data_IF_683884533971
#
_entry.id   IF_683884533971
#
_cell.length_a   1.000
_cell.length_b   1.000
_cell.length_c   1.000
_cell.angle_alpha   90.00
_cell.angle_beta   90.00
_cell.angle_gamma   90.00
#
_symmetry.space_group_name_H-M   'P 1'
#
loop_
_entity.id
_entity.type
_entity.pdbx_description
1 polymer ?
#
# COMPACT_ATOMS: atom_id res chain seq x y z
N UNK A 1 2.62 -6.20 -5.16
CA UNK A 1 0.97 -6.53 -4.96
C UNK A 1 1.62 -8.47 -4.67
N UNK A 2 0.58 -8.78 -4.21
CA UNK A 2 0.94 -10.37 -4.09
C UNK A 2 0.72 -11.11 -4.94
N UNK A 3 0.16 -10.60 -6.03
CA UNK A 3 -0.26 -10.85 -7.54
C UNK A 3 1.24 -11.03 -7.97
N UNK A 4 1.25 -12.54 -9.01
CA UNK A 4 2.40 -12.65 -9.58
C UNK A 4 2.71 -11.33 -10.40
N UNK A 5 4.06 -11.38 -10.86
CA UNK A 5 4.21 -9.98 -11.51
C UNK A 5 3.69 -9.64 -12.71
N UNK A 6 3.61 -11.07 -13.93
CA UNK A 6 3.18 -10.68 -14.98
C UNK A 6 1.72 -10.43 -14.67
N UNK A 7 0.79 -11.27 -14.10
CA UNK A 7 -0.83 -10.68 -13.69
C UNK A 7 -0.72 -9.22 -12.97
N UNK A 8 0.22 -8.99 -12.03
CA UNK A 8 -0.23 -7.47 -11.78
C UNK A 8 0.07 -6.06 -12.89
N UNK A 9 1.17 -6.87 -13.43
CA UNK A 9 1.19 -5.78 -14.38
C UNK A 9 0.16 -5.72 -15.92
N UNK A 10 -0.01 -6.59 -15.94
CA UNK A 10 -1.85 -7.11 -17.09
C UNK A 10 -2.34 -6.46 -16.33
N UNK A 11 -2.66 -6.78 -15.33
CA UNK A 11 -3.80 -5.95 -14.44
C UNK A 11 -4.20 -4.06 -14.43
N UNK A 12 -2.48 -3.83 -13.66
CA UNK A 12 -2.68 -2.57 -14.17
C UNK A 12 -2.54 -1.39 -15.68
N UNK A 13 -2.46 -2.50 -16.50
CA UNK A 13 -2.51 -2.12 -17.67
C UNK A 13 -4.21 -2.35 -18.20
N UNK A 14 -4.78 -3.01 -17.70
CA UNK A 14 -6.13 -2.84 -18.06
C UNK A 14 -6.62 -1.97 -17.47
N UNK A 15 -6.85 -1.50 -16.24
CA UNK A 15 -7.25 -0.76 -15.63
C UNK A 15 -6.58 1.27 -15.84
N UNK A 16 -5.32 0.92 -16.90
CA UNK A 16 -4.77 2.25 -17.63
C UNK A 16 -4.54 3.07 -16.32
N UNK A 17 -3.48 2.24 -15.00
CA UNK A 17 -2.82 3.25 -13.97
C UNK A 17 -1.33 2.73 -13.90
N UNK A 18 -1.08 1.70 -15.11
CA UNK A 18 0.22 1.57 -15.37
C UNK A 18 1.39 2.68 -15.93
N UNK A 19 0.55 3.62 -16.48
CA UNK A 19 1.14 5.13 -16.85
C UNK A 19 1.95 5.42 -15.60
N UNK A 20 1.27 5.40 -14.42
CA UNK A 20 1.24 6.26 -13.37
C UNK A 20 2.84 5.68 -12.75
N UNK A 21 2.92 4.38 -13.20
CA UNK A 21 4.21 3.85 -12.17
C UNK A 21 5.15 3.20 -12.97
N UNK A 22 5.18 3.41 -14.31
CA UNK A 22 5.90 3.01 -15.50
C UNK A 22 6.94 1.56 -14.97
N UNK A 23 8.16 1.63 -14.66
CA UNK A 23 8.56 -0.22 -14.80
C UNK A 23 8.49 -0.28 -13.25
N UNK A 24 7.90 0.73 -12.06
CA UNK A 24 8.30 -0.01 -10.94
C UNK A 24 6.94 -0.33 -10.18
N UNK A 25 6.14 -1.80 -11.00
CA UNK A 25 5.52 -2.45 -10.97
C UNK A 25 5.57 -3.69 -10.57
N UNK A 26 6.28 -4.24 -9.14
CA UNK A 26 6.21 -5.12 -8.35
C UNK A 26 5.63 -6.07 -8.23
N UNK A 27 5.35 -7.11 -8.32
CA UNK A 27 4.41 -8.69 -8.07
C UNK A 27 5.20 -9.68 -7.39
N UNK A 28 3.99 -10.98 -7.01
CA UNK A 28 5.05 -12.06 -6.55
C UNK A 28 6.21 -12.78 -7.72
N UNK A 29 7.21 -13.41 -7.48
CA UNK A 29 8.09 -13.96 -8.27
C UNK A 29 7.55 -15.56 -8.15
N UNK A 30 7.88 -16.52 -8.76
CA UNK A 30 7.71 -17.85 -8.57
C UNK A 30 7.96 -18.69 -7.48
N UNK A 31 9.67 -18.09 -7.09
CA UNK A 31 10.47 -18.46 -6.31
C UNK A 31 10.21 -18.17 -4.64
N UNK A 32 8.80 -18.40 -4.51
CA UNK A 32 8.34 -17.88 -3.02
C UNK A 32 9.60 -17.95 -1.89
N UNK A 33 10.93 -18.29 -1.94
CA UNK A 33 11.80 -17.75 -1.22
C UNK A 33 13.07 -16.58 -1.44
N UNK A 34 12.17 -15.90 -2.60
CA UNK A 34 12.91 -15.02 -2.82
C UNK A 34 11.52 -13.51 -3.09
N UNK A 35 10.52 -14.11 -2.49
CA UNK A 35 9.29 -12.54 -2.74
C UNK A 35 8.71 -12.31 -1.08
N UNK A 36 9.34 -11.59 -0.71
CA UNK A 36 8.01 -10.76 0.54
C UNK A 36 8.27 -9.59 0.14
N UNK A 37 6.69 -9.01 0.82
CA UNK A 37 6.34 -7.74 0.52
C UNK A 37 7.83 -7.19 1.17
N UNK A 38 8.60 -7.41 2.53
CA UNK A 38 9.36 -6.83 3.18
C UNK A 38 10.81 -6.48 2.22
N UNK A 39 10.71 -7.49 1.60
CA UNK A 39 12.13 -7.29 0.04
C UNK A 39 11.97 -6.63 -1.03
N UNK A 40 10.67 -6.33 -1.33
CA UNK A 40 10.04 -5.24 -1.98
C UNK A 40 10.46 -3.74 -1.39
N UNK A 41 9.72 -3.52 0.14
CA UNK A 41 10.08 -2.18 0.28
C UNK A 41 11.85 -2.11 0.87
N UNK A 42 12.53 -2.94 0.89
CA UNK A 42 13.72 -3.17 1.32
C UNK A 42 14.29 -2.53 0.01
N UNK A 43 14.04 -3.00 -1.24
CA UNK A 43 14.77 -3.13 -2.23
C UNK A 43 14.16 -1.41 -2.77
N UNK A 44 13.14 -0.71 -2.86
CA UNK A 44 13.15 0.59 -3.02
C UNK A 44 13.44 1.87 -2.26
N UNK A 45 13.99 1.30 -0.79
CA UNK A 45 14.73 2.52 0.02
C UNK A 45 16.37 2.19 -0.47
N UNK A 46 17.14 1.20 -1.00
CA UNK A 46 18.36 0.76 -1.29
C UNK A 46 17.97 1.22 -2.82
N UNK A 47 17.23 1.47 -3.69
CA UNK A 47 17.49 1.45 -5.18
C UNK A 47 17.08 3.31 -5.14
N UNK A 48 16.50 3.55 -4.43
CA UNK A 48 16.03 5.19 -4.21
C UNK A 48 17.11 5.73 -3.45
N UNK A 49 17.72 4.86 -3.09
CA UNK A 49 18.84 5.66 -1.24
C UNK A 49 17.91 6.69 -0.53
N UNK A 50 16.70 6.25 -0.08
CA UNK A 50 15.71 6.74 0.57
C UNK A 50 15.90 6.43 2.14
N UNK A 51 15.41 6.85 3.26
CA UNK A 51 15.07 6.15 4.43
C UNK A 51 13.82 5.63 4.73
N UNK A 52 13.73 5.04 5.68
CA UNK A 52 12.41 4.38 5.78
C UNK A 52 11.26 5.35 6.46
N UNK A 53 11.64 6.29 7.03
CA UNK A 53 10.82 7.53 7.29
C UNK A 53 10.42 8.37 5.93
N UNK A 54 11.30 8.03 5.11
CA UNK A 54 10.50 8.79 3.59
C UNK A 54 9.42 8.10 3.02
N UNK A 55 9.25 6.87 3.32
CA UNK A 55 8.56 5.94 2.99
C UNK A 55 7.05 5.87 3.05
N UNK A 56 6.52 5.97 2.39
CA UNK A 56 4.83 6.13 2.24
C UNK A 56 3.70 5.40 1.52
N UNK A 57 3.16 4.12 2.38
CA UNK A 57 2.60 3.15 1.99
C UNK A 57 1.25 3.15 1.96
N UNK A 58 0.44 2.89 1.24
CA UNK A 58 -1.20 2.32 0.96
C UNK A 58 -1.25 1.39 0.83
N UNK A 59 -2.38 0.88 1.45
CA UNK A 59 -2.87 -0.63 1.56
C UNK A 59 -3.76 -1.27 2.39
N UNK A 60 -4.55 -2.11 2.22
CA UNK A 60 -5.38 -2.80 2.87
C UNK A 60 -5.48 -4.25 3.53
N UNK A 61 -3.94 -4.57 3.56
CA UNK A 61 -3.50 -5.47 4.01
C UNK A 61 -2.83 -5.73 5.37
N UNK A 62 -2.59 -6.39 6.04
CA UNK A 62 -1.90 -6.78 7.36
C UNK A 62 -0.74 -6.43 7.17
N UNK A 63 -0.17 -7.42 6.02
CA UNK A 63 1.54 -7.67 5.88
C UNK A 63 1.85 -6.23 5.25
N UNK A 64 1.36 -5.43 4.47
CA UNK A 64 2.42 -3.79 3.53
C UNK A 64 2.25 -2.91 5.25
N UNK A 65 0.90 -2.71 5.89
CA UNK A 65 1.31 -2.29 7.06
C UNK A 65 2.43 -2.49 7.77
N UNK A 66 2.13 -3.63 8.51
CA UNK A 66 3.18 -3.93 9.15
C UNK A 66 4.76 -3.62 9.01
N UNK A 67 4.86 -4.19 7.35
CA UNK A 67 6.21 -4.32 6.90
C UNK A 67 6.53 -2.40 6.95
N UNK A 68 5.69 -1.78 6.67
CA UNK A 68 6.39 -0.49 6.44
C UNK A 68 6.15 0.13 7.51
N UNK A 69 5.75 -0.34 8.44
CA UNK A 69 6.07 0.49 9.81
C UNK A 69 7.31 0.15 10.71
N UNK A 70 7.98 -1.31 10.39
CA UNK A 70 8.81 -1.66 10.93
C UNK A 70 9.98 -1.21 10.56
N UNK A 71 10.16 -0.47 9.26
CA UNK A 71 11.11 0.53 8.22
C UNK A 71 11.42 1.82 9.25
N UNK A 72 9.83 2.56 9.60
CA UNK A 72 9.63 3.80 9.99
C UNK A 72 8.97 4.31 8.94
N UNK A 73 8.16 3.86 8.16
CA UNK A 73 7.35 4.50 7.20
C UNK A 73 5.74 4.79 7.53
N UNK A 74 5.18 5.91 6.97
CA UNK A 74 3.69 6.21 7.06
C UNK A 74 2.87 5.22 6.31
N UNK A 75 2.51 4.82 7.65
CA UNK A 75 1.29 3.71 6.49
C UNK A 75 -0.28 4.19 6.78
N UNK A 76 -0.77 4.42 5.35
CA UNK A 76 -2.33 4.60 5.50
C UNK A 76 -2.63 3.22 5.27
N UNK A 77 -3.61 3.12 5.86
CA UNK A 77 -4.82 1.73 5.76
C UNK A 77 -6.35 2.40 5.13
N UNK A 78 -6.13 1.32 4.00
CA UNK A 78 -7.42 1.61 2.93
C UNK A 78 -8.36 0.49 3.78
N UNK A 79 -9.51 1.15 4.62
CA UNK A 79 -10.01 -0.34 5.03
C UNK A 79 -11.98 0.06 4.70
N UNK A 80 -11.41 -0.11 3.19
CA UNK A 80 -12.59 -0.05 2.31
C UNK A 80 -14.06 -1.04 2.34
N UNK A 81 -15.09 -0.77 2.83
CA UNK A 81 -16.61 -1.92 2.51
C UNK A 81 -16.45 -2.07 1.94
N UNK A 82 -15.96 -3.33 1.05
CA UNK A 82 -16.39 -4.14 0.08
C UNK A 82 -17.02 -4.76 -0.23
N UNK A 83 -18.02 -5.12 0.69
CA UNK A 83 -19.43 -5.67 0.95
C UNK A 83 -20.14 -4.68 0.05
N UNK A 84 -20.27 -3.48 0.36
CA UNK A 84 -20.55 -2.32 -0.31
C UNK A 84 -20.13 -1.41 -1.04
N UNK A 85 -19.59 -1.81 -2.31
CA UNK A 85 -18.20 -1.34 -2.80
C UNK A 85 -18.56 0.31 -3.42
N UNK A 86 -18.25 1.63 -2.90
CA UNK A 86 -18.59 2.51 -3.52
C UNK A 86 -19.29 3.35 -2.02
N UNK A 87 -19.86 2.73 -1.11
CA UNK A 87 -19.92 3.10 -0.18
C UNK A 87 -19.76 4.25 0.50
N UNK A 88 -18.43 4.54 0.84
CA UNK A 88 -17.45 5.78 0.99
C UNK A 88 -17.28 5.67 2.86
N UNK A 89 -17.39 4.10 3.34
CA UNK A 89 -17.49 3.56 4.33
C UNK A 89 -16.27 2.67 5.14
N UNK A 90 -15.90 2.74 6.34
CA UNK A 90 -14.86 2.30 6.28
C UNK A 90 -15.36 1.23 6.84
N UNK A 91 -14.73 -0.15 6.74
CA UNK A 91 -15.02 -1.58 6.99
C UNK A 91 -14.56 -1.49 8.31
N UNK A 92 -15.55 -1.72 9.45
CA UNK A 92 -14.94 -1.53 11.00
C UNK A 92 -13.99 -2.95 11.74
N UNK A 93 -13.71 -4.00 10.66
CA UNK A 93 -13.00 -5.48 10.78
C UNK A 93 -11.72 -4.85 10.69
N UNK A 94 -11.42 -4.44 9.30
CA UNK A 94 -10.24 -3.87 8.47
C UNK A 94 -9.73 -2.74 9.66
N UNK A 95 -10.74 -1.99 9.88
CA UNK A 95 -10.08 -0.85 10.52
C UNK A 95 -9.31 -1.11 11.96
N UNK A 96 -10.37 -2.20 12.80
CA UNK A 96 -9.49 -2.49 13.88
C UNK A 96 -8.31 -3.41 13.75
N UNK A 97 -7.73 -4.38 12.21
CA UNK A 97 -7.31 -5.35 12.71
C UNK A 97 -5.86 -4.26 11.71
N UNK A 98 -5.47 -3.24 10.83
CA UNK A 98 -4.84 -2.28 10.04
C UNK A 98 -3.99 -1.77 11.62
N UNK A 99 -5.31 -0.76 12.19
CA UNK A 99 -4.58 -0.39 13.49
C UNK A 99 -4.13 -1.06 14.20
N UNK A 100 -4.58 -2.35 14.58
CA UNK A 100 -3.21 -3.12 15.35
C UNK A 100 -2.30 -3.35 14.60
N UNK A 101 -1.96 -3.36 13.86
CA UNK A 101 -0.35 -3.48 13.15
C UNK A 101 0.29 -1.96 13.13
N UNK A 102 -0.27 -0.99 13.58
CA UNK A 102 0.26 0.33 13.57
C UNK A 102 0.09 1.20 12.50
N UNK A 103 -1.18 1.22 11.76
CA UNK A 103 -1.45 2.13 10.76
C UNK A 103 -1.56 3.62 11.45
N UNK A 104 -1.09 4.38 11.06
CA UNK A 104 -1.21 6.01 11.03
C UNK A 104 -2.33 6.71 10.81
N UNK A 105 -3.15 6.36 10.20
CA UNK A 105 -4.54 7.14 9.60
C UNK A 105 -5.15 5.50 8.78
N UNK A 106 -6.64 5.63 8.49
CA UNK A 106 -7.28 4.87 8.30
C UNK A 106 -8.40 5.28 7.17
N UNK A 107 -8.38 5.16 5.96
CA UNK A 107 -9.41 5.97 4.97
C UNK A 107 -10.35 4.77 4.26
N UNK A 108 -11.60 5.22 4.00
CA UNK A 108 -12.57 4.49 3.57
C UNK A 108 -12.17 3.88 2.12
N UNK A 109 -11.65 5.32 1.33
CA UNK A 109 -11.01 5.13 -0.20
C UNK A 109 -10.28 6.57 -0.37
N UNK A 110 -10.36 6.78 -1.51
CA UNK A 110 -9.66 7.45 -2.18
C UNK A 110 -10.34 9.24 -2.55
N UNK A 111 -11.56 9.03 -2.12
CA UNK A 111 -12.50 10.11 -2.39
C UNK A 111 -11.78 11.43 -1.79
N UNK A 112 -11.51 11.34 -0.42
CA UNK A 112 -10.57 12.56 0.19
C UNK A 112 -9.26 13.12 -0.05
N UNK A 113 -8.76 12.84 -1.25
CA UNK A 113 -7.25 12.47 -1.36
C UNK A 113 -6.74 13.82 -1.08
N UNK A 114 -7.33 15.04 -1.12
CA UNK A 114 -6.86 16.66 -1.26
C UNK A 114 -6.52 16.78 0.32
N UNK A 115 -7.90 16.12 0.96
CA UNK A 115 -7.53 16.47 2.39
C UNK A 115 -6.37 15.33 3.18
N UNK A 116 -6.84 14.50 2.64
CA UNK A 116 -5.55 13.24 2.90
C UNK A 116 -3.98 13.70 2.86
N UNK A 117 -3.41 14.48 1.44
CA UNK A 117 -2.52 14.50 1.44
C UNK A 117 -2.22 15.89 2.18
N UNK A 118 -3.31 16.59 2.47
CA UNK A 118 -3.04 18.77 3.48
C UNK A 118 -2.62 17.49 4.72
N UNK A 119 -3.18 16.52 5.35
CA UNK A 119 -2.67 16.23 6.59
C UNK A 119 -1.52 15.31 6.33
N UNK A 120 -0.94 14.75 5.61
CA UNK A 120 0.38 13.96 5.70
C UNK A 120 1.60 15.22 5.15
N UNK A 121 1.69 16.12 3.90
CA UNK A 121 2.57 17.13 3.64
C UNK A 121 2.62 18.34 4.92
N UNK A 122 1.53 18.37 5.50
CA UNK A 122 1.73 19.55 7.14
C UNK A 122 2.36 18.80 8.57
N UNK A 123 3.00 17.72 8.26
CA UNK A 123 3.15 16.75 9.49
C UNK A 123 4.96 17.27 9.01
#
# INVERSE_FOLDING_TARGET
SGTDEPFVKQEAALLGVSEFFGPQIYGAKDDYKTFSKAMIIEKILRENSIQGSQLLAFGDGYVEIENTKNVGGLAIAVASDEARNGAGQVDPWKRQRLLGVGADAVIPDYRDAGALLSTIFQR
#
